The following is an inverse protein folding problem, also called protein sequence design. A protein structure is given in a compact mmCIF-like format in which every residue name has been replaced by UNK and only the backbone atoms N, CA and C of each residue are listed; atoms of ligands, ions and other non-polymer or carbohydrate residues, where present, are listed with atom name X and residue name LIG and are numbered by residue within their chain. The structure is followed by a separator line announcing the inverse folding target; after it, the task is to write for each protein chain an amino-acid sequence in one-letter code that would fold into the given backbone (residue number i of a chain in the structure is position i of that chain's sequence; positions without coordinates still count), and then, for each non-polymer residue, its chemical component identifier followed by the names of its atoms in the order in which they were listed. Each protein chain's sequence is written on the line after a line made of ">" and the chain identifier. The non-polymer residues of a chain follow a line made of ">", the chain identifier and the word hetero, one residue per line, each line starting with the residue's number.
data_IF_932844966983
#
_entry.id   IF_932844966983
#
_cell.length_a   1.000
_cell.length_b   1.000
_cell.length_c   1.000
_cell.angle_alpha   90.00
_cell.angle_beta   90.00
_cell.angle_gamma   90.00
#
_symmetry.space_group_name_H-M   'P 1'
#
loop_
_entity.id
_entity.type
_entity.pdbx_description
1 polymer ?
#
# COMPACT_ATOMS: atom_id res chain seq x y z
N UNK A 1 -17.07 -5.31 8.67
CA UNK A 1 -15.98 -5.34 7.42
C UNK A 1 -15.00 -5.72 7.71
N UNK A 2 -14.03 -5.06 8.27
CA UNK A 2 -12.80 -5.51 8.94
C UNK A 2 -12.29 -6.84 9.17
N UNK A 3 -13.17 -7.86 9.49
CA UNK A 3 -13.21 -9.23 9.44
C UNK A 3 -13.07 -9.90 7.94
N UNK A 4 -14.37 -8.99 6.84
CA UNK A 4 -14.38 -9.71 6.22
C UNK A 4 -12.68 -9.12 4.98
N UNK A 5 -12.32 -8.33 4.97
CA UNK A 5 -11.13 -7.56 4.78
C UNK A 5 -9.76 -8.22 4.82
N UNK A 6 -9.67 -8.81 5.88
CA UNK A 6 -9.01 -9.99 6.93
C UNK A 6 -8.64 -10.90 5.63
N UNK A 7 -10.55 -11.31 5.55
CA UNK A 7 -10.54 -12.74 4.60
C UNK A 7 -9.93 -12.51 3.21
N UNK A 8 -10.28 -11.46 2.53
CA UNK A 8 -9.59 -11.34 1.06
C UNK A 8 -8.49 -10.84 1.52
N UNK A 9 -7.78 -10.12 2.13
CA UNK A 9 -5.84 -9.99 2.53
C UNK A 9 -5.52 -11.43 2.68
N UNK A 10 -6.18 -11.99 3.12
CA UNK A 10 -5.31 -13.37 3.48
C UNK A 10 -5.43 -14.51 2.22
N UNK A 11 -6.02 -14.60 1.32
CA UNK A 11 -6.40 -14.88 0.08
C UNK A 11 -5.65 -14.08 -1.29
N UNK A 12 -5.62 -12.90 -1.18
CA UNK A 12 -4.40 -12.32 -1.75
C UNK A 12 -3.49 -12.48 -1.71
N UNK A 13 -3.23 -12.37 -0.30
CA UNK A 13 -1.58 -12.98 -0.25
C UNK A 13 -0.89 -14.38 -0.76
N UNK A 14 -1.93 -15.15 -0.67
CA UNK A 14 -1.71 -16.24 -1.66
C UNK A 14 -1.47 -16.64 -3.28
N UNK A 15 -1.84 -15.75 -3.46
CA UNK A 15 -1.47 -15.09 -5.12
C UNK A 15 -0.53 -14.04 -5.56
N UNK A 16 -0.42 -13.10 -4.87
CA UNK A 16 0.17 -12.07 -5.27
C UNK A 16 2.01 -12.09 -4.22
N UNK A 17 2.36 -12.04 -5.19
CA UNK A 17 3.92 -12.33 -4.26
C UNK A 17 4.46 -10.60 -4.41
N UNK A 18 4.89 -10.30 -3.53
CA UNK A 18 5.58 -8.59 -3.60
C UNK A 18 7.04 -8.90 -3.13
N UNK A 19 7.57 -7.98 -4.01
CA UNK A 19 9.10 -7.52 -3.68
C UNK A 19 9.97 -7.70 -2.44
N UNK A 20 10.92 -8.63 -2.32
CA UNK A 20 11.58 -8.80 -0.76
C UNK A 20 11.98 -7.97 -0.45
N UNK A 21 12.32 -6.52 -0.95
CA UNK A 21 12.75 -5.08 -0.32
C UNK A 21 11.58 -4.34 -0.04
N UNK A 22 9.87 -4.88 0.11
CA UNK A 22 9.67 -4.35 0.67
C UNK A 22 8.98 -4.61 2.37
N UNK A 23 9.60 -3.67 2.63
CA UNK A 23 9.34 -4.18 4.55
C UNK A 23 8.01 -3.69 4.99
N UNK A 24 6.99 -2.54 4.52
CA UNK A 24 6.49 -2.13 4.72
C UNK A 24 5.04 -3.11 4.85
N UNK A 25 4.08 -3.74 5.96
CA UNK A 25 3.40 -4.23 6.12
C UNK A 25 3.53 -5.71 5.70
N UNK A 26 4.58 -5.92 5.54
CA UNK A 26 4.69 -7.25 5.28
C UNK A 26 5.04 -8.14 6.55
N UNK A 27 4.47 -9.79 6.21
CA UNK A 27 4.73 -10.39 7.45
C UNK A 27 6.15 -10.92 8.18
N UNK A 28 6.91 -10.70 9.31
CA UNK A 28 8.28 -11.14 9.10
C UNK A 28 8.81 -9.89 9.10
N UNK A 29 8.85 -8.99 8.57
CA UNK A 29 9.42 -7.74 8.25
C UNK A 29 9.25 -6.60 9.31
N UNK A 30 10.17 -5.78 9.57
CA UNK A 30 10.07 -4.68 10.54
C UNK A 30 10.61 -3.27 10.16
N UNK A 31 10.67 -2.26 10.55
CA UNK A 31 11.33 -1.18 10.24
C UNK A 31 12.93 -1.24 10.21
N UNK A 32 13.28 -2.10 11.78
CA UNK A 32 14.49 -2.12 11.96
C UNK A 32 15.34 -3.22 10.88
N UNK A 33 14.50 -3.96 9.80
CA UNK A 33 15.55 -4.91 9.03
C UNK A 33 15.88 -4.01 8.29
N UNK A 34 15.12 -2.73 7.96
CA UNK A 34 15.13 -1.85 6.81
C UNK A 34 16.82 -1.25 7.14
N UNK A 35 16.22 -0.95 8.20
CA UNK A 35 17.59 0.34 9.12
C UNK A 35 18.73 -0.55 9.27
N UNK A 36 18.77 -1.44 9.87
CA UNK A 36 19.65 -2.66 9.19
C UNK A 36 20.71 -2.79 8.19
N UNK A 37 19.68 -3.16 7.15
CA UNK A 37 20.06 -3.59 6.01
C UNK A 37 20.56 -2.21 5.16
N UNK A 38 20.12 -1.08 5.65
CA UNK A 38 21.05 -0.17 4.99
C UNK A 38 22.12 0.50 6.03
N UNK A 39 22.35 -0.27 7.20
CA UNK A 39 23.53 0.34 7.71
C UNK A 39 24.63 -0.47 7.17
N UNK A 40 24.37 -2.03 6.96
CA UNK A 40 25.36 -2.76 6.87
C UNK A 40 25.99 -2.26 4.87
N UNK A 41 25.34 -2.17 4.24
CA UNK A 41 25.17 -1.07 3.10
C UNK A 41 26.31 0.41 3.13
N UNK A 42 26.30 1.22 4.21
CA UNK A 42 26.69 2.07 4.58
C UNK A 42 28.30 2.04 5.17
N UNK A 43 28.05 0.77 5.74
CA UNK A 43 29.54 0.30 6.74
C UNK A 43 30.96 -0.41 5.44
N UNK A 44 30.07 -1.10 4.21
CA UNK A 44 30.62 -1.61 3.30
C UNK A 44 31.38 -0.55 2.38
N UNK A 45 30.41 0.55 2.01
CA UNK A 45 31.03 1.45 1.45
C UNK A 45 31.87 2.45 2.13
N UNK A 46 32.00 2.65 3.24
CA UNK A 46 32.70 3.14 3.87
C UNK A 46 34.03 2.19 4.26
N UNK A 47 34.47 1.25 4.08
CA UNK A 47 35.61 0.31 4.63
C UNK A 47 35.82 0.42 2.77
N UNK A 48 35.03 0.14 2.08
CA UNK A 48 35.60 0.31 0.90
C UNK A 48 36.51 1.64 0.30
N UNK A 49 35.91 2.54 1.21
CA UNK A 49 36.39 3.94 0.81
C UNK A 49 36.04 4.50 -0.27
N UNK A 50 34.68 3.93 -0.59
CA UNK A 50 33.63 5.08 -1.90
C UNK A 50 32.43 5.41 -0.96
N UNK A 51 32.20 6.49 -2.00
CA UNK A 51 30.94 7.13 -1.89
C UNK A 51 29.91 6.50 -1.82
N UNK A 52 28.68 6.98 -1.51
CA UNK A 52 27.38 6.11 -1.38
C UNK A 52 26.67 7.45 -1.27
N UNK A 53 25.63 7.39 -1.98
CA UNK A 53 24.58 8.23 -2.00
C UNK A 53 23.14 7.78 -1.79
N UNK A 54 22.37 8.61 -0.75
CA UNK A 54 21.02 8.07 -0.53
C UNK A 54 19.72 9.02 -1.02
N UNK A 55 19.13 8.08 -1.02
CA UNK A 55 17.84 9.34 -1.74
C UNK A 55 16.61 8.50 -0.42
N UNK A 56 16.11 9.47 -0.07
CA UNK A 56 14.46 9.43 0.47
C UNK A 56 13.43 9.92 0.24
N UNK A 57 12.65 9.29 -0.43
CA UNK A 57 11.75 9.90 -1.19
C UNK A 57 10.42 9.60 -0.09
N UNK A 58 9.59 10.14 0.42
CA UNK A 58 8.51 10.10 0.99
C UNK A 58 7.00 10.84 -0.12
N UNK A 59 6.14 10.18 -0.44
CA UNK A 59 4.41 10.54 -0.65
C UNK A 59 3.60 10.83 0.47
N UNK A 60 3.64 12.77 -0.47
CA UNK A 60 2.68 12.93 0.37
C UNK A 60 0.85 12.73 0.20
N UNK A 61 0.51 12.32 1.18
CA UNK A 61 -1.39 11.53 1.38
C UNK A 61 -1.66 9.56 0.43
N UNK A 62 -0.03 9.30 0.73
CA UNK A 62 -0.05 8.10 -0.07
C UNK A 62 -1.51 7.15 -0.19
N UNK A 63 -2.13 7.21 0.69
CA UNK A 63 -3.22 6.33 0.77
C UNK A 63 -4.40 7.31 0.36
N UNK A 64 -4.72 9.00 0.59
CA UNK A 64 -5.74 9.06 0.01
C UNK A 64 -5.69 9.69 -1.64
N UNK A 65 -4.17 9.53 -2.32
CA UNK A 65 -4.28 10.11 -3.30
C UNK A 65 -3.82 8.66 -4.69
N UNK A 66 -4.33 7.38 -4.42
CA UNK A 66 -3.97 6.26 -5.38
C UNK A 66 -5.07 6.57 -5.89
N UNK A 67 -4.79 6.81 -7.73
CA UNK A 67 -5.82 6.25 -8.51
C UNK A 67 -6.71 4.71 -8.20
N UNK A 68 -8.01 5.01 -8.57
CA UNK A 68 -8.75 3.27 -8.35
C UNK A 68 -8.44 3.03 -9.42
N UNK A 69 -8.28 3.60 -10.85
CA UNK A 69 -8.04 2.70 -12.01
C UNK A 69 -6.89 2.51 -11.58
N UNK A 70 -5.68 2.58 -11.27
CA UNK A 70 -4.42 2.16 -11.14
C UNK A 70 -4.68 1.27 -10.21
N UNK A 71 -5.21 0.78 -9.33
CA UNK A 71 -5.38 -0.13 -8.34
C UNK A 71 -5.95 -1.26 -8.85
N UNK A 72 -6.76 -1.13 -9.78
CA UNK A 72 -7.74 -2.53 -10.25
C UNK A 72 -6.59 -2.72 -11.61
N UNK A 73 -5.28 -1.93 -12.05
CA UNK A 73 -4.16 -2.01 -13.24
C UNK A 73 -3.66 -3.21 -12.10
N UNK A 74 -2.96 -2.79 -11.25
CA UNK A 74 -1.96 -3.41 -10.43
C UNK A 74 -2.43 -5.04 -10.23
N UNK A 75 -3.87 -5.00 -9.28
CA UNK A 75 -4.20 -6.08 -8.97
C UNK A 75 -3.92 -7.23 -10.19
N UNK A 76 -4.81 -7.03 -11.35
CA UNK A 76 -4.60 -7.79 -13.06
C UNK A 76 -3.39 -8.27 -12.81
N UNK A 77 -2.66 -6.89 -13.22
CA UNK A 77 -1.38 -7.50 -13.51
C UNK A 77 -0.82 -8.19 -12.56
N UNK A 78 -0.67 -8.33 -11.39
CA UNK A 78 -0.17 -9.29 -10.24
C UNK A 78 -0.73 -10.51 -9.76
N UNK A 79 -1.65 -10.32 -10.92
CA UNK A 79 -2.15 -12.15 -11.31
C UNK A 79 -3.38 -12.51 -10.35
N UNK A 80 -3.98 -11.49 -9.97
CA UNK A 80 -5.16 -11.66 -9.27
C UNK A 80 -6.89 -11.68 -9.64
N UNK A 81 -7.16 -13.04 -9.75
CA UNK A 81 -8.66 -13.31 -10.40
C UNK A 81 -9.26 -12.26 -10.25
N UNK A 82 -10.08 -11.68 -11.50
CA UNK A 82 -10.66 -10.54 -11.70
C UNK A 82 -12.01 -10.78 -10.70
N UNK A 83 -12.53 -11.68 -10.33
CA UNK A 83 -14.02 -11.92 -9.22
C UNK A 83 -13.33 -10.99 -7.76
N UNK A 84 -11.63 -11.22 -7.43
CA UNK A 84 -11.19 -10.84 -6.35
C UNK A 84 -11.43 -9.09 -6.64
N UNK A 85 -11.00 -8.50 -7.87
CA UNK A 85 -10.78 -7.17 -8.50
C UNK A 85 -11.95 -6.60 -7.92
N UNK A 86 -13.01 -7.45 -8.54
CA UNK A 86 -14.45 -6.66 -8.77
C UNK A 86 -14.81 -6.77 -7.08
N UNK A 87 -14.56 -7.70 -6.15
CA UNK A 87 -15.03 -6.95 -4.99
C UNK A 87 -14.62 -6.14 -4.00
N UNK A 88 -13.02 -6.04 -4.49
CA UNK A 88 -12.67 -4.97 -4.17
C UNK A 88 -12.94 -3.54 -4.62
N UNK A 89 -13.08 -3.19 -5.82
CA UNK A 89 -13.84 -2.43 -6.57
C UNK A 89 -15.27 -2.10 -6.03
N UNK A 90 -16.42 -3.35 -5.59
CA UNK A 90 -17.27 -3.36 -4.85
C UNK A 90 -17.48 -2.52 -3.22
N UNK A 91 -16.25 -2.58 -2.62
CA UNK A 91 -16.00 -2.37 -1.33
C UNK A 91 -15.59 -0.58 -1.82
N UNK A 92 -14.85 0.12 -2.83
CA UNK A 92 -14.26 1.30 -3.07
C UNK A 92 -15.53 2.23 -3.74
N UNK A 93 -16.83 1.14 -4.38
CA UNK A 93 -17.81 2.06 -5.05
C UNK A 93 -18.93 2.70 -4.23
N UNK A 94 -19.23 3.51 -4.83
CA UNK A 94 -19.95 4.93 -4.16
C UNK A 94 -19.92 5.09 -3.14
N UNK A 95 -18.13 4.97 -2.38
CA UNK A 95 -17.81 5.52 -0.93
C UNK A 95 -18.17 6.81 -0.81
N UNK A 96 -19.25 7.42 0.28
CA UNK A 96 -19.37 8.18 0.68
C UNK A 96 -18.70 8.85 2.01
N UNK A 97 -18.27 10.13 2.80
CA UNK A 97 -17.70 10.57 3.67
C UNK A 97 -18.04 11.51 4.22
N UNK A 98 -18.04 11.80 5.20
CA UNK A 98 -18.53 13.34 6.43
C UNK A 98 -17.21 13.68 7.14
N UNK A 99 -17.08 15.04 7.13
CA UNK A 99 -15.94 15.31 8.33
C UNK A 99 -16.84 15.87 9.65
N UNK A 100 -15.72 15.28 10.96
CA UNK A 100 -16.72 15.86 11.74
C UNK A 100 -15.83 16.88 12.42
N UNK A 101 -16.37 18.28 12.52
CA UNK A 101 -15.81 19.56 12.63
C UNK A 101 -16.21 19.98 14.21
N UNK A 102 -16.03 20.45 15.27
CA UNK A 102 -16.92 20.92 16.48
C UNK A 102 -17.82 21.77 16.35
N UNK A 103 -18.18 22.05 15.25
CA UNK A 103 -19.89 23.19 14.95
C UNK A 103 -21.06 22.12 14.33
N UNK A 104 -20.13 20.62 14.40
CA UNK A 104 -21.17 19.50 13.28
C UNK A 104 -20.29 18.73 12.38
N UNK A 105 -21.28 18.13 11.49
CA UNK A 105 -21.20 17.03 10.92
C UNK A 105 -20.98 18.00 9.54
N UNK A 106 -20.22 18.00 8.31
CA UNK A 106 -20.53 18.09 7.13
C UNK A 106 -21.51 17.90 6.34
N UNK A 107 -21.76 18.58 4.97
CA UNK A 107 -22.66 17.73 3.90
C UNK A 107 -21.56 16.05 3.16
N UNK A 108 -22.36 15.11 2.98
CA UNK A 108 -22.19 13.47 2.93
C UNK A 108 -21.16 14.28 1.30
N UNK A 109 -20.06 13.98 0.94
CA UNK A 109 -19.67 13.70 -0.47
C UNK A 109 -18.51 12.83 -0.72
N UNK A 110 -18.54 12.42 -2.32
CA UNK A 110 -18.13 11.25 -2.43
C UNK A 110 -16.68 11.15 -2.42
N UNK A 111 -16.03 10.29 -2.33
CA UNK A 111 -14.86 9.55 -2.49
C UNK A 111 -14.58 8.87 -3.59
N UNK A 112 -13.95 9.35 -4.58
CA UNK A 112 -13.44 8.58 -6.02
C UNK A 112 -11.92 7.87 -6.20
N UNK A 113 -11.46 8.53 -5.34
CA UNK A 113 -9.41 8.89 -5.12
C UNK A 113 -9.32 8.08 -4.01
N UNK A 114 -8.39 7.38 -3.59
CA UNK A 114 -7.57 6.87 -2.02
C UNK A 114 -8.15 5.40 -1.63
N UNK A 115 -7.24 4.93 -0.82
CA UNK A 115 -7.62 3.98 -0.22
C UNK A 115 -8.46 4.43 1.12
N UNK A 116 -9.10 3.00 1.61
CA UNK A 116 -9.90 3.76 2.66
C UNK A 116 -8.97 3.48 4.18
N UNK A 117 -8.16 4.67 4.64
CA UNK A 117 -7.60 5.21 5.95
C UNK A 117 -8.44 3.79 7.24
N UNK A 118 -7.58 3.13 7.88
CA UNK A 118 -8.19 2.52 9.07
C UNK A 118 -8.92 1.18 8.71
N UNK A 119 -8.94 0.86 6.77
CA UNK A 119 -9.11 -0.26 6.56
C UNK A 119 -7.68 -1.97 7.25
N UNK A 120 -8.70 -2.79 7.15
CA UNK A 120 -7.09 -4.06 7.07
C UNK A 120 -7.06 -4.32 6.18
N UNK A 121 -7.69 -4.11 4.93
CA UNK A 121 -7.20 -4.32 3.38
C UNK A 121 -6.08 -3.22 2.83
N UNK A 122 -6.65 -2.13 3.15
CA UNK A 122 -5.41 -1.16 2.16
C UNK A 122 -3.98 -1.46 2.27
N UNK A 123 -3.87 -1.72 3.88
CA UNK A 123 -2.52 -1.65 3.43
C UNK A 123 -1.12 -2.06 2.33
N UNK A 124 -2.02 -3.96 2.28
CA UNK A 124 -2.00 -4.72 1.40
C UNK A 124 -1.88 -4.11 -0.29
N UNK A 125 -3.49 -3.58 -0.10
CA UNK A 125 -3.35 -3.09 -1.57
C UNK A 125 -2.44 -1.74 -1.73
N UNK A 126 -2.15 -1.47 -1.25
CA UNK A 126 -0.97 0.07 -1.57
C UNK A 126 0.68 -0.61 -1.88
N UNK A 127 0.41 -1.94 -1.04
CA UNK A 127 1.81 -2.48 -1.39
C UNK A 127 2.16 -3.43 -2.69
N UNK A 128 0.75 -3.26 -3.35
CA UNK A 128 0.22 -4.05 -4.46
C UNK A 128 0.88 -2.65 -5.61
N UNK A 129 0.57 -1.74 -5.43
CA UNK A 129 0.68 -0.22 -5.85
C UNK A 129 2.19 -0.23 -6.25
N UNK A 130 2.75 -0.10 -4.96
CA UNK A 130 4.21 0.20 -5.08
C UNK A 130 4.98 -0.58 -5.43
N UNK A 131 4.59 -1.92 -5.46
CA UNK A 131 5.90 -3.34 -5.91
C UNK A 131 5.70 -3.11 -7.21
N UNK A 132 4.46 -2.77 -8.20
CA UNK A 132 4.04 -2.36 -9.66
C UNK A 132 4.82 -0.89 -10.17
N UNK A 133 5.14 -0.16 -8.78
CA UNK A 133 5.83 0.84 -9.62
C UNK A 133 7.31 0.50 -9.23
N UNK A 134 7.91 0.04 -8.71
CA UNK A 134 9.00 -0.57 -8.52
C UNK A 134 9.91 -1.80 -9.60
N UNK A 135 8.69 -2.26 -10.71
CA UNK A 135 9.36 -3.06 -11.44
C UNK A 135 9.29 -2.13 -13.14
N UNK A 136 8.77 -0.74 -13.18
CA UNK A 136 8.87 -0.25 -13.92
C UNK A 136 10.14 0.51 -14.13
#
# INVERSE_FOLDING_TARGET
>A
MKLWERVVEARLRKVVDICEQQYGFMPRKSTTDAIFALRILMEKYRDGQKELHCVFVDLEKAYDRVPREELWYCMRKSGVAEKYVRVVQDMYERSRTVVRCAVGQTEKFNVEVGLHQGSALSPFLFAIVMDQLSEE
#
